data_IF_809304209983
#
_entry.id   IF_809304209983
#
_cell.length_a   1.000
_cell.length_b   1.000
_cell.length_c   1.000
_cell.angle_alpha   90.00
_cell.angle_beta   90.00
_cell.angle_gamma   90.00
#
_symmetry.space_group_name_H-M   'P 1'
#
loop_
_entity.id
_entity.type
_entity.pdbx_description
1 polymer ?
#
# COMPACT_ATOMS: atom_id res chain seq x y z
N UNK A 1 -13.20 -9.01 -12.37
CA UNK A 1 -12.32 -8.69 -11.29
C UNK A 1 -11.17 -8.97 -12.62
N UNK A 2 -9.92 -7.71 -13.05
CA UNK A 2 -9.05 -8.01 -13.65
C UNK A 2 -7.90 -8.53 -13.17
N UNK A 3 -6.92 -9.07 -13.57
CA UNK A 3 -5.58 -10.07 -12.30
C UNK A 3 -4.52 -8.45 -12.20
N UNK A 4 -4.26 -8.22 -10.91
CA UNK A 4 -3.64 -7.60 -10.29
C UNK A 4 -2.09 -8.22 -10.73
N UNK A 5 -1.53 -7.04 -12.10
CA UNK A 5 0.02 -7.52 -12.13
C UNK A 5 0.69 -7.32 -11.24
N UNK A 6 1.25 -5.57 -10.85
CA UNK A 6 2.13 -5.08 -10.32
C UNK A 6 0.80 -4.08 -9.87
N UNK A 7 1.54 -3.15 -8.67
CA UNK A 7 1.24 -2.32 -7.57
C UNK A 7 2.85 -1.51 -7.61
N UNK A 8 2.78 -0.38 -7.34
CA UNK A 8 3.72 0.49 -6.96
C UNK A 8 2.65 1.42 -5.61
N UNK A 9 3.70 1.37 -4.28
CA UNK A 9 3.29 2.03 -3.22
C UNK A 9 4.46 3.03 -2.81
N UNK A 10 3.64 4.18 -2.51
CA UNK A 10 4.46 5.16 -1.51
C UNK A 10 4.13 5.41 -0.18
N UNK A 11 4.75 5.18 0.56
CA UNK A 11 4.08 5.87 2.22
C UNK A 11 4.81 7.14 2.37
N UNK A 12 4.05 7.50 3.10
CA UNK A 12 4.77 9.06 3.62
C UNK A 12 4.51 8.94 5.51
N UNK A 13 5.65 9.10 5.82
CA UNK A 13 5.39 8.51 7.30
C UNK A 13 5.27 9.84 8.30
N UNK A 14 4.35 9.37 9.11
CA UNK A 14 4.28 10.38 10.93
C UNK A 14 5.50 10.87 11.34
N UNK A 15 5.15 11.25 12.36
CA UNK A 15 6.52 11.50 13.57
C UNK A 15 6.44 10.52 14.09
N UNK A 16 5.85 9.14 14.18
CA UNK A 16 5.93 7.75 14.75
C UNK A 16 6.44 6.92 13.55
N UNK A 17 7.61 6.60 12.87
CA UNK A 17 7.81 6.47 11.96
C UNK A 17 8.48 4.61 12.97
N UNK A 18 8.61 3.04 12.16
CA UNK A 18 9.57 2.17 12.26
C UNK A 18 10.45 2.33 11.63
N UNK A 19 10.99 0.93 11.70
CA UNK A 19 12.27 0.61 10.89
C UNK A 19 12.50 -1.08 10.32
N UNK A 20 11.56 -1.35 10.44
CA UNK A 20 11.23 -2.76 10.03
C UNK A 20 10.41 -2.61 8.53
N UNK A 21 11.11 -2.44 7.55
CA UNK A 21 10.16 -2.82 6.22
C UNK A 21 9.04 -3.36 6.05
N UNK A 22 7.83 -3.09 5.57
CA UNK A 22 6.62 -3.16 5.94
C UNK A 22 6.19 -4.60 4.78
N UNK A 23 5.53 -5.26 5.01
CA UNK A 23 5.25 -6.35 3.91
C UNK A 23 3.96 -5.89 3.72
N UNK A 24 3.02 -6.77 2.41
CA UNK A 24 1.26 -6.47 2.31
C UNK A 24 0.99 -8.34 2.28
N UNK A 25 0.05 -8.04 2.72
CA UNK A 25 -1.06 -9.50 2.56
C UNK A 25 -1.71 -9.44 1.29
N UNK A 26 -1.93 -10.59 0.10
CA UNK A 26 -2.85 -10.45 -0.58
C UNK A 26 -3.62 -11.97 -0.79
N UNK A 27 -4.84 -12.17 -0.43
CA UNK A 27 -5.86 -13.11 0.07
C UNK A 27 -5.29 -14.02 0.58
N UNK A 28 -4.71 -13.40 1.59
CA UNK A 28 -4.41 -13.94 3.30
C UNK A 28 -3.21 -14.39 3.46
N UNK A 29 -2.51 -14.07 1.99
CA UNK A 29 -0.67 -14.51 2.29
C UNK A 29 -0.05 -13.68 2.30
N UNK A 30 1.30 -13.28 3.26
CA UNK A 30 1.96 -12.25 3.61
C UNK A 30 2.83 -12.48 2.50
N UNK A 31 3.60 -11.28 1.47
CA UNK A 31 4.47 -11.09 0.45
C UNK A 31 5.29 -9.97 0.88
N UNK A 32 6.94 -10.13 0.73
CA UNK A 32 7.79 -8.92 1.11
C UNK A 32 7.76 -7.68 -0.22
N UNK A 33 7.55 -6.59 -0.14
CA UNK A 33 7.91 -5.88 -1.24
C UNK A 33 9.28 -6.26 -2.26
N UNK A 34 8.95 -5.85 -3.60
CA UNK A 34 10.08 -5.95 -4.34
C UNK A 34 10.94 -4.14 -4.75
N UNK A 35 12.09 -4.20 -4.62
CA UNK A 35 13.00 -2.88 -5.02
C UNK A 35 12.27 -1.63 -3.77
N UNK A 36 12.34 -1.92 -2.75
CA UNK A 36 12.19 -1.01 -1.79
C UNK A 36 13.57 0.01 -1.83
N UNK A 37 12.60 1.17 -1.37
CA UNK A 37 13.46 2.45 -1.31
C UNK A 37 13.63 3.35 -0.67
N UNK A 38 14.09 3.93 0.14
CA UNK A 38 14.30 4.52 0.98
C UNK A 38 13.97 4.51 2.60
N UNK A 39 12.84 4.80 3.32
CA UNK A 39 12.89 4.34 4.42
C UNK A 39 11.31 4.62 5.40
N UNK A 40 10.81 3.93 6.38
CA UNK A 40 9.41 3.79 7.12
C UNK A 40 10.16 4.65 8.55
N UNK A 41 11.07 5.23 8.89
CA UNK A 41 11.54 6.18 10.13
C UNK A 41 10.65 7.22 10.18
N UNK A 42 10.79 8.21 10.86
CA UNK A 42 9.68 9.14 11.28
C UNK A 42 9.71 10.07 10.32
N UNK A 43 8.72 10.86 9.53
CA UNK A 43 9.04 11.54 8.50
C UNK A 43 9.56 11.12 7.44
N UNK A 44 9.99 9.82 7.15
CA UNK A 44 10.49 9.46 6.03
C UNK A 44 9.61 9.29 4.71
N UNK A 45 9.88 8.71 3.47
CA UNK A 45 9.07 8.51 2.50
C UNK A 45 9.90 7.06 2.20
N UNK A 46 8.59 5.95 2.15
CA UNK A 46 8.86 4.15 1.30
C UNK A 46 8.61 4.40 0.10
N UNK A 47 8.88 4.01 -0.85
CA UNK A 47 8.63 3.31 -2.24
C UNK A 47 9.09 1.62 -2.79
N UNK A 48 7.96 1.06 -3.03
CA UNK A 48 7.85 -0.07 -3.44
C UNK A 48 7.45 -0.19 -4.62
N UNK A 49 7.76 -1.74 -5.28
CA UNK A 49 6.52 -2.51 -5.72
C UNK A 49 6.28 -3.99 -4.83
N UNK A 50 4.62 -4.08 -5.20
CA UNK A 50 4.42 -5.89 -5.72
C UNK A 50 3.66 -6.17 -6.28
N UNK A 51 4.62 -7.30 -6.91
CA UNK A 51 4.29 -8.42 -8.14
C UNK A 51 3.39 -9.30 -8.14
N UNK A 52 2.18 -9.44 -7.37
CA UNK A 52 1.24 -10.75 -6.88
C UNK A 52 0.80 -11.43 -7.81
N UNK A 53 1.12 -10.92 -8.79
CA UNK A 53 0.21 -11.65 -10.42
C UNK A 53 -1.07 -12.75 -10.06
N UNK A 54 -2.38 -12.20 -9.76
CA UNK A 54 -3.33 -12.66 -8.41
C UNK A 54 -4.68 -11.93 -9.15
N UNK A 55 -5.56 -12.72 -8.78
CA UNK A 55 -6.76 -11.95 -8.91
C UNK A 55 -6.91 -11.28 -7.11
N UNK A 56 -6.73 -10.26 -7.35
CA UNK A 56 -6.59 -9.74 -5.81
C UNK A 56 -8.33 -9.52 -4.81
N UNK A 57 -8.68 -10.59 -4.19
CA UNK A 57 -10.05 -10.22 -3.54
C UNK A 57 -9.86 -9.83 -2.19
N UNK A 58 -8.22 -9.48 -1.93
CA UNK A 58 -7.90 -8.65 -0.76
C UNK A 58 -6.31 -8.34 -0.72
N UNK A 59 -6.14 -6.83 -0.77
CA UNK A 59 -5.04 -6.92 -0.74
C UNK A 59 -5.00 -5.18 0.49
N UNK A 60 -3.59 -5.98 1.60
CA UNK A 60 -3.34 -5.22 2.73
C UNK A 60 -1.85 -4.75 2.89
N UNK A 61 -1.86 -3.67 3.52
CA UNK A 61 -0.28 -3.33 4.15
C UNK A 61 -0.35 -3.76 5.39
N UNK A 62 0.54 -4.59 5.69
CA UNK A 62 0.31 -5.03 6.89
C UNK A 62 1.08 -4.10 8.35
N UNK A 63 0.37 -4.31 9.33
CA UNK A 63 0.96 -3.57 10.29
C UNK A 63 2.37 -3.73 10.70
N UNK A 64 2.94 -2.91 11.72
CA UNK A 64 3.93 -3.34 12.47
C UNK A 64 4.14 -4.70 13.03
N UNK A 65 5.46 -5.23 13.68
CA UNK A 65 5.16 -6.39 14.26
C UNK A 65 4.85 -6.32 15.78
N UNK A 66 5.74 -4.58 15.99
CA UNK A 66 5.66 -4.22 17.12
C UNK A 66 5.15 -2.52 17.38
N UNK A 67 5.03 -2.03 18.27
CA UNK A 67 4.44 -0.63 18.39
C UNK A 67 3.67 -0.22 17.08
N UNK A 68 3.67 1.07 17.20
CA UNK A 68 2.64 1.68 16.21
C UNK A 68 3.57 2.40 15.09
N UNK A 69 3.12 3.08 13.90
CA UNK A 69 3.33 3.25 12.69
C UNK A 69 2.34 4.33 12.32
N UNK A 70 2.77 5.78 12.23
CA UNK A 70 1.80 6.70 11.96
C UNK A 70 1.95 6.66 10.35
N UNK A 71 1.16 6.61 9.29
CA UNK A 71 0.95 6.88 7.57
C UNK A 71 0.18 8.28 7.56
N UNK A 72 0.80 8.91 7.21
CA UNK A 72 0.79 10.65 6.48
C UNK A 72 -0.43 10.11 5.19
N UNK A 73 -0.04 9.41 4.76
CA UNK A 73 -0.26 9.34 2.97
C UNK A 73 0.45 8.12 2.60
N UNK A 74 -0.52 7.42 2.06
CA UNK A 74 -0.14 6.00 1.15
C UNK A 74 -0.90 6.41 -0.45
N UNK A 75 -0.09 6.57 -1.42
CA UNK A 75 0.07 6.64 -3.02
C UNK A 75 0.16 5.26 -3.42
N UNK A 76 -0.82 4.71 -4.26
CA UNK A 76 -0.71 3.71 -4.75
C UNK A 76 -1.29 3.93 -6.14
N UNK A 77 -0.09 2.62 -7.09
CA UNK A 77 -0.63 2.77 -8.61
C UNK A 77 -1.23 1.48 -8.92
N UNK A 78 -1.97 1.15 -9.50
CA UNK A 78 -2.07 -0.14 -9.79
C UNK A 78 -1.87 -0.40 -11.51
N UNK A 79 -1.23 -1.51 -11.71
CA UNK A 79 -1.88 -1.98 -13.19
C UNK A 79 -2.44 -3.20 -12.97
N UNK A 80 -3.41 -3.53 -14.00
CA UNK A 80 -4.50 -4.59 -13.93
C UNK A 80 -4.55 -5.21 -15.33
N UNK A 81 -4.07 -6.44 -15.59
CA UNK A 81 -4.24 -7.13 -16.90
C UNK A 81 -4.88 -6.32 -17.65
N UNK A 82 -4.92 -5.58 -18.40
CA UNK A 82 -6.03 -5.36 -19.71
C UNK A 82 -6.60 -4.09 -19.81
N UNK A 83 -6.00 -3.22 -18.35
CA UNK A 83 -6.33 -2.14 -17.92
C UNK A 83 -5.77 -1.06 -17.66
N UNK A 84 -6.13 0.30 -18.25
CA UNK A 84 -4.86 1.40 -18.56
C UNK A 84 -4.64 1.18 -16.60
N UNK A 85 -2.97 1.59 -15.97
CA UNK A 85 -2.70 1.98 -14.69
C UNK A 85 -3.95 3.46 -14.31
N UNK A 86 -4.33 2.94 -12.56
CA UNK A 86 -4.71 4.42 -12.02
C UNK A 86 -4.03 4.49 -10.90
N UNK A 87 -3.70 5.01 -10.01
CA UNK A 87 -3.83 5.87 -8.67
C UNK A 87 -5.08 6.50 -7.97
N UNK A 88 -4.34 5.72 -6.73
CA UNK A 88 -5.18 6.22 -5.68
C UNK A 88 -4.32 6.65 -4.58
N UNK A 89 -5.12 7.53 -3.99
CA UNK A 89 -4.31 7.98 -2.54
C UNK A 89 -5.15 7.97 -1.38
N UNK A 90 -4.41 7.23 -0.44
CA UNK A 90 -5.11 6.92 1.28
C UNK A 90 -4.46 7.75 2.47
N UNK A 91 -5.66 8.76 3.14
CA UNK A 91 -5.17 9.48 4.34
C UNK A 91 -4.11 9.07 5.32
N UNK A 92 -4.15 10.30 6.36
CA UNK A 92 -3.81 9.25 7.58
C UNK A 92 -4.54 8.20 8.27
N UNK A 93 -3.84 7.61 8.65
CA UNK A 93 -3.85 6.20 9.37
C UNK A 93 -2.44 5.74 10.16
N UNK A 94 -3.16 5.27 11.15
CA UNK A 94 -2.21 4.37 12.18
C UNK A 94 -2.11 3.10 12.53
N UNK A 95 -1.11 2.42 12.26
CA UNK A 95 -0.98 1.17 12.60
C UNK A 95 -0.33 0.38 13.28
N UNK A 96 -0.94 -0.96 13.95
CA UNK A 96 -0.07 -1.41 15.37
C UNK A 96 0.21 -2.52 14.76
N UNK A 97 0.30 -3.74 15.77
CA UNK A 97 0.37 -5.11 15.52
C UNK A 97 -0.70 -6.31 14.94
N UNK A 98 -2.19 -5.08 15.79
CA UNK A 98 -3.31 -6.00 15.59
C UNK A 98 -3.88 -5.04 14.30
N UNK A 99 -3.59 -4.22 13.48
CA UNK A 99 -4.19 -3.69 12.08
C UNK A 99 -3.44 -3.45 11.05
N UNK A 100 -4.05 -4.00 10.20
CA UNK A 100 -3.67 -3.84 8.51
C UNK A 100 -4.38 -2.58 7.81
N UNK A 101 -4.09 -2.20 7.01
CA UNK A 101 -4.64 -1.19 6.16
C UNK A 101 -5.07 -1.92 5.17
N UNK A 102 -6.57 -2.04 4.56
CA UNK A 102 -6.62 -1.81 3.20
C UNK A 102 -6.31 -1.17 2.02
N UNK A 103 -5.36 -1.56 1.02
CA UNK A 103 -4.95 -0.87 -0.12
C UNK A 103 -5.61 -1.75 -1.50
N UNK A 104 -6.53 -2.11 -1.46
CA UNK A 104 -7.32 -2.85 -2.16
C UNK A 104 -8.31 -1.26 -2.53
N UNK A 105 -8.54 -0.92 -3.67
CA UNK A 105 -9.54 0.02 -3.96
C UNK A 105 -10.07 -0.06 -4.96
N UNK A 106 -11.17 -0.06 -5.77
CA UNK A 106 -11.13 0.38 -7.13
C UNK A 106 -10.74 1.54 -7.88
N UNK A 107 -11.11 1.63 -9.06
CA UNK A 107 -10.73 2.47 -9.73
C UNK A 107 -11.89 3.80 -9.37
N UNK A 108 -11.43 5.31 -9.00
CA UNK A 108 -12.66 5.87 -8.03
C UNK A 108 -12.92 7.00 -9.78
N UNK A 109 -14.64 6.69 -9.98
CA UNK A 109 -14.76 7.72 -11.55
C UNK A 109 -14.37 8.88 -11.03
N UNK A 110 -13.85 9.52 -11.93
CA UNK A 110 -13.64 10.85 -12.46
C UNK A 110 -15.29 11.48 -12.10
N UNK A 111 -15.41 12.14 -11.04
CA UNK A 111 -15.79 13.24 -10.69
C UNK A 111 -15.81 14.35 -11.47
N UNK A 112 -16.91 14.54 -12.86
CA UNK A 112 -16.55 16.19 -12.66
C UNK A 112 -17.16 17.05 -11.72
N UNK A 113 -16.77 17.95 -11.30
CA UNK A 113 -17.59 19.52 -10.72
C UNK A 113 -18.35 19.64 -11.91
N UNK A 114 -19.54 19.65 -11.70
CA UNK A 114 -20.83 20.34 -12.58
C UNK A 114 -20.93 21.96 -12.23
#
# INVERSE_FOLDING_TARGET
MPKLQIFRIRIATGEQGRTDIPEFKINGFKIPFDNPRGGVGPGETFEAEGAPQSFAHSLHLCGPTEGTWEIRETTLTYNLMGEPPYTIRLGRVVLDSESDLNIWHERQPVVFDV
#
